data_IF_067574143628
#
_entry.id   IF_067574143628
#
_cell.length_a   1.000
_cell.length_b   1.000
_cell.length_c   1.000
_cell.angle_alpha   90.00
_cell.angle_beta   90.00
_cell.angle_gamma   90.00
#
_symmetry.space_group_name_H-M   'P 1'
#
loop_
_entity.id
_entity.type
_entity.pdbx_description
1 polymer ?
#
# COMPACT_ATOMS: atom_id res chain seq x y z
N UNK A 1 -29.89 5.87 -15.11
CA UNK A 1 -29.23 7.66 -14.68
C UNK A 1 -28.62 7.52 -12.98
N UNK A 2 -27.33 7.29 -12.62
CA UNK A 2 -27.59 7.13 -11.51
C UNK A 2 -27.19 8.98 -10.55
N UNK A 3 -27.67 8.97 -9.25
CA UNK A 3 -27.82 10.30 -8.59
C UNK A 3 -27.66 9.85 -7.13
N UNK A 4 -27.14 9.00 -6.53
CA UNK A 4 -26.87 9.06 -5.48
C UNK A 4 -25.33 8.40 -5.39
N UNK A 5 -24.47 8.63 -5.80
CA UNK A 5 -23.13 8.57 -6.14
C UNK A 5 -22.38 9.47 -5.00
N UNK A 6 -21.64 8.33 -4.17
CA UNK A 6 -20.70 8.49 -3.26
C UNK A 6 -19.13 8.37 -3.54
N UNK A 7 -18.33 9.71 -3.51
CA UNK A 7 -17.37 10.14 -3.44
C UNK A 7 -16.69 10.41 -2.42
N UNK A 8 -15.95 9.20 -1.81
CA UNK A 8 -15.32 9.52 -0.11
C UNK A 8 -14.25 9.72 -0.29
N UNK A 9 -13.93 10.52 0.40
CA UNK A 9 -12.28 10.88 0.63
C UNK A 9 -11.53 10.78 1.81
N UNK A 10 -10.37 9.78 2.27
CA UNK A 10 -10.11 9.61 3.24
C UNK A 10 -9.06 10.23 3.41
N UNK A 11 -8.50 11.11 4.49
CA UNK A 11 -7.42 11.62 4.83
C UNK A 11 -6.58 11.48 6.17
N UNK A 12 -5.71 12.46 6.31
CA UNK A 12 -5.41 12.34 7.99
C UNK A 12 -4.44 13.79 8.24
N UNK A 13 -4.24 14.61 9.22
CA UNK A 13 -3.50 15.53 9.72
C UNK A 13 -2.02 15.72 8.64
N UNK A 14 -1.22 14.60 9.32
CA UNK A 14 -0.26 14.21 8.69
C UNK A 14 -0.13 14.58 6.88
N UNK A 15 -0.47 14.27 6.38
CA UNK A 15 -0.65 14.08 4.79
C UNK A 15 -1.82 15.07 3.81
N UNK A 16 -3.05 15.83 4.63
CA UNK A 16 -3.65 16.50 4.02
C UNK A 16 -3.14 18.10 3.02
N UNK A 17 -2.15 18.36 3.92
CA UNK A 17 -1.76 19.38 3.13
C UNK A 17 -0.76 19.19 1.89
N UNK A 18 0.07 17.81 2.09
CA UNK A 18 0.61 17.99 0.77
C UNK A 18 -0.43 16.74 -0.62
N UNK A 19 -1.30 16.24 -0.45
CA UNK A 19 -2.81 15.74 -0.70
C UNK A 19 -3.91 16.58 -0.52
N UNK A 20 -4.33 17.22 -0.90
CA UNK A 20 -5.58 18.15 -0.60
C UNK A 20 -6.92 17.74 -1.26
N UNK A 21 -8.30 17.42 -0.30
CA UNK A 21 -9.11 16.70 -1.38
C UNK A 21 -9.75 17.72 -2.58
N UNK A 22 -9.87 16.28 -3.46
CA UNK A 22 -10.50 17.37 -4.98
C UNK A 22 -11.97 17.99 -4.01
N UNK A 23 -11.95 19.31 -4.95
CA UNK A 23 -13.93 19.49 -4.48
C UNK A 23 -14.86 18.44 -5.32
N UNK A 24 -14.14 17.34 -6.17
CA UNK A 24 -15.67 16.27 -6.16
C UNK A 24 -15.80 15.74 -5.54
N UNK A 25 -14.95 15.51 -4.13
CA UNK A 25 -14.94 14.85 -2.82
C UNK A 25 -16.67 15.32 -2.59
N UNK A 26 -17.17 14.29 -2.19
CA UNK A 26 -18.70 14.50 -1.70
C UNK A 26 -18.92 14.44 0.22
N UNK A 27 -18.00 13.07 0.25
CA UNK A 27 -17.85 12.51 1.48
C UNK A 27 -16.22 12.71 1.75
N UNK A 28 -15.92 14.00 2.86
CA UNK A 28 -14.59 14.05 3.60
C UNK A 28 -14.52 13.03 4.81
N UNK A 29 -13.88 12.76 4.83
CA UNK A 29 -13.16 11.79 6.44
C UNK A 29 -11.98 12.23 6.62
N UNK A 30 -11.65 12.76 8.03
CA UNK A 30 -10.19 13.18 8.31
C UNK A 30 -10.12 11.99 9.48
N UNK A 31 -9.46 11.07 9.22
CA UNK A 31 -8.74 9.75 10.01
C UNK A 31 -7.77 10.51 11.39
N UNK A 32 -7.40 10.40 12.24
CA UNK A 32 -6.48 10.16 13.46
C UNK A 32 -5.25 10.52 13.08
N UNK A 33 -4.61 9.18 12.12
CA UNK A 33 -3.50 8.96 11.76
C UNK A 33 -3.31 7.75 10.50
N UNK A 34 -2.17 7.55 10.09
CA UNK A 34 -2.26 6.52 8.61
C UNK A 34 -2.99 5.50 9.00
N UNK A 35 -2.74 4.68 9.87
CA UNK A 35 -3.30 3.23 10.21
C UNK A 35 -4.54 2.83 10.04
N UNK A 36 -4.82 4.17 10.73
CA UNK A 36 -6.71 3.98 11.11
C UNK A 36 -7.57 4.48 9.67
N UNK A 37 -6.77 5.38 9.21
CA UNK A 37 -6.72 5.38 7.32
C UNK A 37 -7.16 4.52 6.62
N UNK A 38 -5.89 3.48 6.83
CA UNK A 38 -5.56 2.55 6.04
C UNK A 38 -6.69 1.43 6.53
N UNK A 39 -6.82 0.79 7.90
CA UNK A 39 -7.99 0.17 8.27
C UNK A 39 -9.50 0.90 7.90
N UNK A 40 -9.35 1.89 7.62
CA UNK A 40 -11.04 2.46 7.59
C UNK A 40 -11.17 2.34 5.75
N UNK A 41 -10.05 2.32 5.04
CA UNK A 41 -9.95 2.00 3.97
C UNK A 41 -10.47 0.25 3.73
N UNK A 42 -9.92 -0.37 4.17
CA UNK A 42 -9.87 -2.04 4.51
C UNK A 42 -11.24 -2.38 4.31
N UNK A 43 -12.01 -1.95 5.51
CA UNK A 43 -12.90 -2.30 6.08
C UNK A 43 -14.41 -1.70 5.39
N UNK A 44 -14.36 -0.77 4.80
CA UNK A 44 -15.10 0.27 3.71
C UNK A 44 -15.25 -0.46 2.60
N UNK A 45 -14.18 -1.02 2.04
CA UNK A 45 -13.73 -1.72 0.56
C UNK A 45 -14.84 -2.94 0.51
N UNK A 46 -15.29 -3.28 -0.76
CA UNK A 46 -16.00 -4.00 -1.24
C UNK A 46 -14.87 -4.49 -2.36
N UNK A 47 -14.17 -4.17 -3.18
CA UNK A 47 -13.52 -4.31 -3.96
C UNK A 47 -12.02 -2.93 -4.10
N UNK A 48 -10.62 -3.22 -4.54
CA UNK A 48 -9.75 -2.49 -4.43
C UNK A 48 -9.25 -2.42 -5.63
N UNK A 49 -9.11 -1.19 -6.64
CA UNK A 49 -8.10 -1.31 -8.04
C UNK A 49 -6.84 -0.36 -7.46
N UNK A 50 -5.96 -0.48 -7.82
CA UNK A 50 -4.54 -0.02 -7.81
C UNK A 50 -4.18 0.54 -8.76
N UNK A 51 -3.62 1.62 -9.09
CA UNK A 51 -2.91 2.39 -10.35
C UNK A 51 -1.79 2.78 -9.93
N UNK A 52 -0.64 2.47 -10.67
CA UNK A 52 1.12 2.92 -10.71
C UNK A 52 1.40 3.51 -9.98
N UNK A 53 1.85 3.76 -8.74
CA UNK A 53 1.97 5.07 -7.78
C UNK A 53 3.70 4.60 -7.12
N UNK A 54 4.10 5.37 -6.34
CA UNK A 54 5.23 5.69 -5.67
C UNK A 54 5.48 4.87 -4.56
N UNK A 55 5.94 5.40 -3.22
CA UNK A 55 6.52 4.30 -2.08
C UNK A 55 4.60 4.30 -1.49
N UNK A 56 3.94 5.45 -1.35
CA UNK A 56 2.58 5.21 -0.36
C UNK A 56 1.81 4.25 -1.07
N UNK A 57 2.02 4.40 -2.71
CA UNK A 57 1.09 2.82 -3.38
C UNK A 57 1.27 1.84 -2.87
N UNK A 58 2.88 1.36 -2.83
CA UNK A 58 3.34 0.36 -2.56
C UNK A 58 3.58 -0.28 -1.08
N UNK A 59 3.01 0.86 0.31
CA UNK A 59 2.65 0.78 1.65
C UNK A 59 1.22 0.20 1.56
N UNK A 60 0.16 0.55 0.63
CA UNK A 60 -1.02 0.90 0.46
C UNK A 60 -0.87 -1.23 0.43
N UNK A 61 -0.87 -1.22 -0.86
CA UNK A 61 -0.72 -2.71 -1.22
C UNK A 61 -0.16 -3.63 -0.49
N UNK A 62 1.33 -3.46 0.73
CA UNK A 62 2.06 -4.40 1.14
C UNK A 62 0.96 -4.36 2.83
N UNK A 63 0.45 -3.46 3.00
CA UNK A 63 -1.01 -3.65 3.95
C UNK A 63 -1.70 -4.02 3.71
N UNK A 64 -2.68 -4.36 2.36
CA UNK A 64 -3.46 -5.35 1.92
C UNK A 64 -3.35 -6.42 1.93
N UNK A 65 -2.30 -6.96 1.34
CA UNK A 65 -1.58 -7.81 1.00
C UNK A 65 -0.86 -9.04 2.31
N UNK A 66 -0.43 -8.21 3.30
CA UNK A 66 -0.17 -8.88 4.43
C UNK A 66 -1.67 -8.92 5.52
N UNK A 67 -2.91 -8.27 5.53
CA UNK A 67 -3.73 -8.77 5.89
C UNK A 67 -4.58 -9.84 5.11
N UNK A 68 -4.47 -9.69 3.63
CA UNK A 68 -5.11 -11.15 3.00
C UNK A 68 -4.60 -12.36 3.39
N UNK A 69 -3.63 -12.40 3.64
CA UNK A 69 -2.57 -13.82 3.55
C UNK A 69 -2.72 -14.42 5.16
N UNK A 70 -3.44 -13.90 5.79
CA UNK A 70 -3.38 -13.92 6.91
C UNK A 70 -5.03 -15.45 7.12
N UNK A 71 -4.62 -16.29 7.95
CA UNK A 71 -5.72 -17.92 7.55
C UNK A 71 -6.90 -17.84 7.99
N UNK A 72 -7.45 -16.69 9.08
CA UNK A 72 -8.26 -16.40 8.90
C UNK A 72 -9.50 -15.12 8.22
N UNK A 73 -8.55 -14.94 7.13
CA UNK A 73 -8.78 -13.95 5.92
C UNK A 73 -9.07 -14.66 4.59
N UNK A 74 -8.20 -16.03 4.80
CA UNK A 74 -8.57 -17.17 3.28
C UNK A 74 -9.66 -17.04 2.36
N UNK A 75 -10.55 -17.13 3.46
CA UNK A 75 -12.47 -16.76 2.78
C UNK A 75 -12.71 -15.73 2.37
N UNK A 76 -12.35 -14.36 2.25
CA UNK A 76 -12.34 -12.62 2.05
C UNK A 76 -12.29 -12.93 0.46
N UNK A 77 -13.49 -12.37 0.13
CA UNK A 77 -13.68 -12.59 -1.57
C UNK A 77 -13.44 -11.10 -1.97
N UNK A 78 -12.78 -10.31 -1.16
CA UNK A 78 -12.47 -8.73 -2.10
C UNK A 78 -11.32 -8.92 -2.96
N UNK A 79 -12.36 -8.36 -4.25
CA UNK A 79 -11.28 -8.55 -5.57
C UNK A 79 -9.97 -7.07 -5.29
N UNK A 80 -8.76 -7.59 -5.70
CA UNK A 80 -8.17 -6.68 -5.96
C UNK A 80 -7.76 -6.64 -6.98
N UNK A 81 -7.36 -5.60 -7.77
CA UNK A 81 -6.88 -5.55 -9.27
C UNK A 81 -5.78 -4.59 -9.10
N UNK A 82 -4.81 -4.75 -10.22
CA UNK A 82 -3.53 -3.75 -10.32
C UNK A 82 -3.79 -3.23 -12.07
N UNK A 83 -3.67 -1.82 -11.91
CA UNK A 83 -4.00 -2.16 -13.59
C UNK A 83 -3.67 -0.42 -13.48
N UNK A 84 -3.28 -0.49 -15.43
CA UNK A 84 -3.00 0.98 -15.71
C UNK A 84 -2.71 0.75 -17.05
N UNK A 85 -2.16 2.00 -17.65
CA UNK A 85 -1.80 1.99 -19.64
C UNK A 85 -1.12 0.86 -19.75
N UNK A 86 -1.28 0.82 -21.28
CA UNK A 86 -0.03 -0.39 -21.96
C UNK A 86 1.26 0.14 -21.33
N UNK A 87 1.76 1.30 -21.29
CA UNK A 87 3.11 2.17 -20.64
C UNK A 87 3.13 1.61 -19.35
N UNK A 88 2.82 1.27 -18.35
CA UNK A 88 2.29 0.66 -17.06
C UNK A 88 2.83 -0.73 -16.79
N UNK A 89 3.34 -1.25 -18.32
CA UNK A 89 3.56 -2.85 -18.05
C UNK A 89 4.85 -3.24 -17.31
N UNK A 90 5.28 -2.64 -17.50
CA UNK A 90 7.43 -2.91 -17.29
C UNK A 90 6.99 -2.47 -15.28
N UNK A 91 6.68 -1.65 -15.22
CA UNK A 91 5.69 -1.06 -13.45
C UNK A 91 5.45 -2.52 -12.92
N UNK A 92 4.24 -2.88 -13.53
CA UNK A 92 3.44 -3.77 -13.11
C UNK A 92 4.27 -5.20 -12.77
N UNK A 93 5.11 -5.30 -14.04
CA UNK A 93 6.07 -6.48 -14.07
C UNK A 93 7.32 -6.19 -13.07
N UNK A 94 7.51 -4.88 -12.60
CA UNK A 94 8.79 -5.03 -11.34
C UNK A 94 7.89 -5.31 -9.85
N UNK A 95 6.30 -4.96 -9.81
CA UNK A 95 5.74 -4.71 -8.50
C UNK A 95 5.58 -6.77 -8.74
N UNK A 96 5.27 -7.12 -9.53
CA UNK A 96 4.96 -8.58 -9.63
C UNK A 96 5.87 -9.14 -8.88
N UNK A 97 7.22 -9.37 -9.64
CA UNK A 97 8.02 -10.14 -9.15
C UNK A 97 8.62 -9.59 -7.80
N UNK A 98 8.32 -8.39 -7.48
CA UNK A 98 9.23 -8.50 -5.86
C UNK A 98 7.99 -8.78 -5.02
N UNK A 99 6.62 -8.60 -5.10
CA UNK A 99 5.66 -9.49 -4.40
C UNK A 99 6.17 -10.82 -4.51
N UNK A 100 5.93 -11.75 -5.48
CA UNK A 100 6.54 -13.30 -5.73
C UNK A 100 7.68 -13.42 -4.72
N UNK A 101 9.21 -12.69 -5.26
CA UNK A 101 10.38 -12.65 -4.89
C UNK A 101 10.16 -12.62 -3.04
N UNK A 102 9.24 -11.80 -2.64
CA UNK A 102 9.20 -11.38 -1.05
C UNK A 102 8.27 -12.14 -0.27
N UNK A 103 7.00 -12.24 -0.73
CA UNK A 103 5.72 -13.09 -0.29
C UNK A 103 4.80 -13.89 -0.92
N UNK A 104 6.18 -14.66 -1.94
CA UNK A 104 5.81 -16.09 -2.58
C UNK A 104 4.35 -15.70 -3.40
N UNK A 105 4.43 -16.67 -4.05
CA UNK A 105 2.98 -16.76 -5.00
C UNK A 105 1.85 -17.08 -4.04
N UNK A 106 1.92 -17.10 -2.41
CA UNK A 106 0.82 -16.42 -1.61
C UNK A 106 0.22 -15.62 -1.50
N UNK A 107 1.63 -14.05 -1.96
CA UNK A 107 1.03 -12.73 -2.23
C UNK A 107 0.25 -12.80 -3.51
N UNK A 108 1.28 -12.94 -4.77
CA UNK A 108 0.22 -13.39 -5.89
C UNK A 108 -1.09 -13.80 -6.23
N UNK A 109 -1.57 -14.53 -5.52
CA UNK A 109 -2.92 -15.22 -5.53
C UNK A 109 -4.15 -14.17 -5.31
N UNK A 110 -3.55 -13.15 -4.20
CA UNK A 110 -4.81 -11.79 -4.09
C UNK A 110 -5.14 -10.89 -5.02
N UNK A 111 -4.45 -11.01 -5.65
CA UNK A 111 -4.54 -9.94 -6.57
C UNK A 111 -4.48 -10.23 -7.99
N UNK A 112 -4.93 -9.16 -9.33
CA UNK A 112 -4.58 -9.67 -10.54
C UNK A 112 -4.38 -8.42 -11.27
N UNK A 113 -3.73 -8.68 -12.54
CA UNK A 113 -2.90 -7.86 -13.11
C UNK A 113 -4.09 -7.54 -14.45
N UNK A 114 -4.52 -6.56 -14.46
CA UNK A 114 -5.18 -5.98 -15.90
C UNK A 114 -4.22 -4.57 -16.44
N UNK A 115 -4.14 -5.21 -17.51
CA UNK A 115 -3.29 -4.12 -18.45
C UNK A 115 -3.73 -3.53 -19.54
N UNK A 116 -4.31 -2.14 -19.67
CA UNK A 116 -5.03 -1.46 -20.76
C UNK A 116 -6.17 -1.74 -21.48
N UNK A 117 -7.02 -2.49 -20.19
CA UNK A 117 -8.65 -2.77 -20.24
C UNK A 117 -9.48 -2.17 -18.94
N UNK A 118 -9.61 -0.61 -19.04
CA UNK A 118 -10.54 -0.42 -18.01
C UNK A 118 -11.64 -0.93 -17.78
N UNK A 119 -12.52 -1.21 -19.23
CA UNK A 119 -13.98 -2.59 -19.31
C UNK A 119 -13.44 -3.35 -18.13
N UNK A 120 -12.63 -4.52 -18.39
CA UNK A 120 -12.20 -5.47 -17.47
C UNK A 120 -12.49 -5.25 -15.86
N UNK A 121 -11.46 -4.00 -15.68
CA UNK A 121 -11.35 -4.16 -14.16
C UNK A 121 -12.88 -3.36 -13.74
N UNK A 122 -13.96 -2.43 -14.18
CA UNK A 122 -14.55 -2.24 -13.98
C UNK A 122 -15.81 -3.50 -13.85
N UNK A 123 -15.78 -4.69 -14.87
CA UNK A 123 -16.48 -5.81 -14.64
C UNK A 123 -16.18 -6.97 -13.93
N UNK A 124 -14.86 -6.92 -13.34
CA UNK A 124 -14.32 -7.63 -12.10
C UNK A 124 -14.83 -7.38 -11.01
N UNK A 125 -14.82 -5.88 -10.63
CA UNK A 125 -15.23 -5.10 -9.51
C UNK A 125 -16.93 -5.26 -9.35
N UNK A 126 -17.71 -5.03 -10.48
CA UNK A 126 -19.32 -5.63 -10.62
C UNK A 126 -19.38 -6.90 -10.48
N UNK A 127 -18.67 -7.84 -10.99
CA UNK A 127 -19.41 -9.53 -10.75
C UNK A 127 -18.82 -9.89 -9.24
N UNK A 128 -17.37 -9.46 -8.41
CA UNK A 128 -17.17 -9.61 -7.34
C UNK A 128 -18.25 -9.04 -6.17
N UNK A 129 -19.27 -8.06 -6.55
CA UNK A 129 -19.69 -7.32 -5.96
C UNK A 129 -20.68 -8.75 -4.74
N UNK A 130 -21.24 -9.44 -6.34
CA UNK A 130 -22.34 -10.49 -5.02
C UNK A 130 -21.67 -11.94 -4.59
N UNK A 131 -20.39 -12.14 -4.64
CA UNK A 131 -19.21 -12.93 -3.50
C UNK A 131 -19.26 -12.14 -2.22
N UNK A 132 -18.94 -10.81 -2.90
CA UNK A 132 -18.95 -9.94 -1.35
C UNK A 132 -20.45 -10.00 -0.75
N UNK A 133 -21.11 -8.98 -0.66
CA UNK A 133 -22.65 -9.54 -0.45
C UNK A 133 -22.69 -11.28 -0.16
N UNK A 134 -22.50 -12.13 -0.75
CA UNK A 134 -22.75 -13.18 -0.21
C UNK A 134 -21.89 -13.89 0.94
N UNK A 135 -20.72 -13.78 1.16
CA UNK A 135 -19.53 -13.70 1.89
C UNK A 135 -20.33 -13.30 3.52
N UNK A 136 -20.49 -11.87 3.58
CA UNK A 136 -21.03 -10.90 4.45
C UNK A 136 -22.53 -11.90 5.04
N UNK A 137 -23.18 -11.94 4.07
CA UNK A 137 -24.50 -13.15 4.75
C UNK A 137 -24.07 -13.99 5.48
N UNK A 138 -23.10 -14.66 4.64
CA UNK A 138 -22.78 -16.07 5.83
C UNK A 138 -21.86 -16.11 7.42
N UNK A 139 -21.10 -15.12 6.93
CA UNK A 139 -20.64 -14.59 8.05
C UNK A 139 -21.17 -13.99 8.95
N UNK A 140 -22.41 -13.25 8.80
CA UNK A 140 -23.79 -12.50 9.67
C UNK A 140 -22.86 -11.58 10.21
N UNK A 141 -21.84 -10.57 8.80
CA UNK A 141 -21.35 -9.59 9.27
C UNK A 141 -22.11 -8.60 8.21
N UNK A 142 -21.84 -6.67 8.46
CA UNK A 142 -22.22 -5.81 8.10
C UNK A 142 -21.76 -6.02 6.56
N UNK A 143 -22.32 -4.90 5.52
CA UNK A 143 -22.10 -5.35 4.25
C UNK A 143 -21.25 -3.64 4.33
N UNK A 144 -21.79 -2.45 4.91
CA UNK A 144 -20.88 -1.33 5.31
C UNK A 144 -19.55 -1.52 5.61
N UNK A 145 -19.51 -2.17 6.02
CA UNK A 145 -18.03 -2.52 7.35
C UNK A 145 -17.93 -3.81 7.55
N UNK A 146 -16.51 -4.06 6.96
CA UNK A 146 -16.13 -5.79 6.96
C UNK A 146 -15.77 -5.94 8.97
N UNK A 147 -16.37 -6.46 9.78
CA UNK A 147 -15.92 -6.15 11.28
C UNK A 147 -15.41 -7.82 10.85
N UNK A 148 -15.54 -8.79 10.12
CA UNK A 148 -14.62 -10.33 9.81
C UNK A 148 -13.44 -10.44 9.63
N UNK A 149 -13.38 -9.21 9.19
CA UNK A 149 -11.56 -9.18 8.41
C UNK A 149 -10.65 -8.57 9.57
N UNK A 150 -9.97 -9.86 9.53
CA UNK A 150 -8.93 -9.88 10.74
C UNK A 150 -7.89 -9.25 10.06
N UNK A 151 -7.24 -7.86 11.13
CA UNK A 151 -6.48 -7.48 11.01
C UNK A 151 -5.50 -7.48 11.84
N UNK A 152 -4.01 -7.97 12.22
CA UNK A 152 -3.01 -8.49 12.93
C UNK A 152 -3.02 -6.89 13.87
N UNK A 153 -2.27 -6.70 15.36
CA UNK A 153 -1.72 -5.29 15.93
C UNK A 153 -0.75 -4.48 15.16
N UNK A 154 0.03 -5.42 14.18
CA UNK A 154 1.24 -4.52 13.55
C UNK A 154 0.95 -3.90 11.97
N UNK A 155 -0.38 -4.18 11.75
CA UNK A 155 -1.29 -3.46 10.91
C UNK A 155 -2.23 -2.36 11.49
N UNK A 156 -2.30 -2.07 12.88
CA UNK A 156 -2.99 -1.35 13.31
C UNK A 156 -1.86 -0.03 14.21
N UNK A 157 -1.33 -0.66 14.83
CA UNK A 157 -0.24 0.08 15.54
C UNK A 157 1.00 1.30 14.78
N UNK A 158 0.65 2.36 15.09
CA UNK A 158 1.12 3.49 14.78
C UNK A 158 2.97 3.32 14.32
N UNK A 159 3.28 3.66 13.18
CA UNK A 159 4.79 3.67 12.99
C UNK A 159 5.64 5.32 12.78
N UNK A 160 6.17 5.30 14.28
CA UNK A 160 7.10 6.70 13.85
C UNK A 160 8.14 6.61 13.42
N UNK A 161 8.69 7.07 11.94
CA UNK A 161 9.85 6.66 11.67
C UNK A 161 10.87 8.03 11.94
N UNK A 162 11.96 7.10 12.92
CA UNK A 162 13.31 7.20 13.03
C UNK A 162 14.05 6.30 12.67
N UNK A 163 15.41 7.07 12.69
CA UNK A 163 16.60 6.02 12.11
C UNK A 163 16.49 4.31 12.98
N UNK A 164 16.28 5.05 14.47
CA UNK A 164 16.21 3.76 15.10
C UNK A 164 15.15 2.87 14.99
N UNK A 165 13.87 3.27 14.58
CA UNK A 165 12.89 2.39 14.27
C UNK A 165 12.88 1.84 13.28
N UNK A 166 13.76 2.82 11.91
CA UNK A 166 13.63 2.09 10.52
C UNK A 166 14.87 1.21 10.56
N UNK A 167 15.99 1.18 10.97
CA UNK A 167 17.23 0.25 11.37
C UNK A 167 16.89 -0.91 12.34
N UNK A 168 15.67 -0.99 12.72
CA UNK A 168 15.06 -2.26 13.90
C UNK A 168 14.08 -2.83 13.04
N UNK A 169 13.69 -2.85 11.76
CA UNK A 169 12.54 -3.62 10.65
C UNK A 169 13.21 -4.75 10.42
N UNK A 170 12.45 -5.93 11.29
CA UNK A 170 12.61 -6.99 10.76
C UNK A 170 12.47 -7.28 9.12
N UNK A 171 13.32 -7.24 8.35
CA UNK A 171 13.44 -7.45 6.92
C UNK A 171 14.79 -8.83 6.26
N UNK A 172 14.37 -9.34 6.99
CA UNK A 172 14.59 -10.95 6.52
C UNK A 172 13.78 -12.33 5.78
N UNK A 173 14.12 -13.02 5.59
CA UNK A 173 12.87 -13.99 5.07
C UNK A 173 12.82 -14.76 5.20
N UNK A 174 13.48 -15.34 6.77
CA UNK A 174 12.83 -16.30 7.37
C UNK A 174 12.09 -15.76 8.73
N UNK A 175 10.87 -15.35 8.19
CA UNK A 175 9.75 -15.58 9.07
C UNK A 175 8.04 -15.81 7.82
N UNK A 176 7.20 -15.58 8.60
CA UNK A 176 6.11 -15.61 7.83
C UNK A 176 5.40 -14.59 6.85
N UNK A 177 5.41 -14.54 5.60
CA UNK A 177 5.08 -13.70 4.78
C UNK A 177 4.22 -11.89 4.86
N UNK A 178 3.38 -12.51 5.90
CA UNK A 178 2.17 -11.59 6.23
C UNK A 178 2.90 -10.46 7.36
N UNK A 179 4.20 -11.35 8.03
CA UNK A 179 4.59 -10.71 9.08
C UNK A 179 5.85 -9.66 8.29
N UNK A 180 6.72 -10.45 7.39
CA UNK A 180 7.71 -9.46 6.52
C UNK A 180 6.70 -8.87 5.85
N UNK A 181 5.35 -9.15 5.08
CA UNK A 181 4.73 -7.54 4.82
C UNK A 181 4.30 -6.61 5.68
N UNK A 182 3.82 -6.61 7.08
CA UNK A 182 3.77 -5.73 7.98
C UNK A 182 5.53 -4.87 8.33
N UNK A 183 6.07 -5.64 7.81
CA UNK A 183 7.65 -4.62 8.06
C UNK A 183 8.16 -3.84 6.90
N UNK A 184 7.80 -4.62 5.36
CA UNK A 184 7.61 -3.99 4.61
C UNK A 184 7.13 -3.09 4.31
N UNK A 185 5.36 -2.67 5.12
CA UNK A 185 5.25 -1.53 4.57
C UNK A 185 5.27 -0.55 5.74
N UNK A 186 5.80 -0.83 6.92
CA UNK A 186 6.48 0.33 8.02
C UNK A 186 7.76 0.72 7.40
N UNK A 187 8.40 0.73 6.24
CA UNK A 187 9.79 0.53 5.74
C UNK A 187 9.19 1.61 4.14
N UNK A 188 8.47 1.27 3.51
CA UNK A 188 7.52 2.42 2.72
C UNK A 188 7.33 3.39 3.37
N UNK A 189 6.95 3.37 3.95
CA UNK A 189 5.91 4.45 5.19
C UNK A 189 7.46 5.39 5.90
N UNK A 190 8.46 4.72 6.18
CA UNK A 190 9.07 5.54 6.61
C UNK A 190 10.08 6.56 5.41
N UNK A 191 9.84 5.65 4.06
CA UNK A 191 10.25 6.52 3.06
C UNK A 191 9.26 7.97 2.63
N UNK A 192 7.92 7.74 2.43
CA UNK A 192 7.02 8.43 2.68
C UNK A 192 7.29 9.53 3.27
N UNK A 193 7.15 8.98 4.55
CA UNK A 193 8.02 10.18 5.69
C UNK A 193 8.64 11.26 5.32
N UNK A 194 9.95 10.72 4.72
CA UNK A 194 11.46 11.54 4.76
C UNK A 194 10.94 11.95 3.28
N UNK A 195 9.86 11.97 2.46
CA UNK A 195 9.88 12.44 1.04
C UNK A 195 8.73 13.69 1.28
N UNK A 196 8.02 13.27 2.20
CA UNK A 196 6.47 14.91 2.33
C UNK A 196 6.37 15.40 3.67
N UNK A 197 6.50 14.41 4.85
CA UNK A 197 5.72 14.27 6.38
C UNK A 197 7.12 15.60 6.48
N UNK A 198 6.65 16.50 7.37
CA UNK A 198 7.88 17.76 7.62
C UNK A 198 8.38 17.21 9.03
N UNK A 199 7.80 16.24 9.75
CA UNK A 199 8.61 15.24 10.65
C UNK A 199 9.69 14.51 10.45
N UNK A 200 9.38 13.80 9.25
CA UNK A 200 10.44 13.09 8.62
C UNK A 200 11.33 13.62 7.64
N UNK A 201 11.02 14.61 7.22
CA UNK A 201 11.56 15.33 6.35
C UNK A 201 12.86 16.42 7.23
N UNK A 202 12.59 16.44 8.89
CA UNK A 202 13.42 17.27 10.01
C UNK A 202 14.44 15.95 10.02
N UNK A 203 13.77 14.94 10.10
CA UNK A 203 14.81 13.74 10.61
C UNK A 203 15.98 13.45 9.35
N UNK A 204 15.28 13.58 8.57
CA UNK A 204 16.71 13.52 7.38
C UNK A 204 17.51 14.50 7.28
N UNK A 205 17.27 15.62 7.42
CA UNK A 205 18.21 16.79 7.33
C UNK A 205 18.75 16.92 8.89
N UNK A 206 18.39 15.90 9.87
CA UNK A 206 19.06 16.43 11.17
C UNK A 206 20.31 15.43 11.11
N UNK A 207 19.81 13.92 10.08
CA UNK A 207 20.42 12.86 10.61
C UNK A 207 21.13 12.34 9.45
N UNK A 208 20.66 12.60 7.96
CA UNK A 208 20.80 12.13 6.75
C UNK A 208 20.18 11.27 6.77
N UNK A 209 19.89 10.40 5.21
CA UNK A 209 19.14 8.90 4.65
C UNK A 209 18.88 8.04 6.03
N UNK A 210 17.54 7.36 6.15
CA UNK A 210 17.27 6.38 6.79
C UNK A 210 18.30 5.34 6.31
N UNK A 211 18.82 4.47 7.36
CA UNK A 211 19.34 3.16 6.93
C UNK A 211 18.74 1.84 6.89
N UNK A 212 18.46 1.27 5.71
CA UNK A 212 17.17 0.35 5.57
C UNK A 212 18.58 -1.51 5.80
N UNK A 213 18.65 -2.23 6.33
CA UNK A 213 19.21 -3.00 6.60
C UNK A 213 18.28 -4.46 6.33
N UNK A 214 18.66 -5.63 6.01
CA UNK A 214 18.58 -7.28 6.09
C UNK A 214 19.08 -7.99 5.33
N UNK A 215 17.79 -8.80 4.80
CA UNK A 215 18.36 -10.36 4.13
C UNK A 215 19.05 -9.52 2.73
N UNK A 216 20.13 -10.25 1.77
CA UNK A 216 20.85 -9.43 1.18
C UNK A 216 19.77 -9.46 -0.02
N UNK A 217 19.80 -10.64 -0.41
CA UNK A 217 18.14 -10.75 -1.74
C UNK A 217 17.51 -9.83 -1.31
N UNK A 218 16.53 -9.70 -0.55
CA UNK A 218 15.82 -8.48 -0.03
C UNK A 218 16.09 -7.12 -0.31
N UNK A 219 17.17 -7.03 0.34
CA UNK A 219 18.00 -5.69 -0.14
C UNK A 219 17.75 -5.47 -1.18
N UNK A 220 18.52 -6.30 -2.06
CA UNK A 220 19.01 -5.98 -3.82
C UNK A 220 17.34 -5.41 -4.54
N UNK A 221 16.32 -6.39 -4.19
CA UNK A 221 14.54 -6.60 -5.08
C UNK A 221 14.63 -5.12 -4.47
N UNK A 222 14.29 -4.66 -3.12
CA UNK A 222 14.12 -3.39 -2.95
C UNK A 222 14.72 -2.47 -3.00
N UNK A 223 16.00 -2.18 -3.20
CA UNK A 223 16.56 -1.31 -3.94
C UNK A 223 16.43 -1.21 -5.26
N UNK A 224 16.48 -2.40 -6.47
CA UNK A 224 16.19 -2.01 -7.80
C UNK A 224 14.37 -1.68 -7.85
N UNK A 225 13.49 -1.96 -6.74
CA UNK A 225 12.20 -1.36 -6.62
C UNK A 225 11.98 -0.07 -6.87
N UNK A 226 12.55 0.44 -5.45
CA UNK A 226 12.88 1.91 -5.23
C UNK A 226 13.52 2.48 -6.68
N UNK A 227 14.68 2.22 -7.00
CA UNK A 227 15.11 2.81 -8.08
C UNK A 227 14.27 2.66 -9.23
N UNK A 228 13.53 1.76 -10.11
CA UNK A 228 12.61 2.18 -10.84
C UNK A 228 11.43 3.23 -10.23
N UNK A 229 11.23 3.28 -9.12
CA UNK A 229 10.25 4.14 -8.97
C UNK A 229 11.19 5.55 -9.25
N UNK A 230 12.67 6.19 -8.85
CA UNK A 230 12.87 6.90 -9.34
C UNK A 230 12.93 7.25 -10.94
N UNK A 231 13.30 6.32 -11.23
CA UNK A 231 13.35 6.27 -13.22
C UNK A 231 12.16 7.37 -13.15
N UNK A 232 11.14 6.28 -13.06
CA UNK A 232 9.61 6.85 -13.28
C UNK A 232 9.26 7.94 -13.02
N UNK A 233 9.96 8.85 -12.24
CA UNK A 233 9.72 10.05 -11.49
C UNK A 233 8.52 9.51 -10.31
N UNK A 234 8.33 8.66 -9.96
CA UNK A 234 7.14 8.62 -8.85
C UNK A 234 7.39 8.69 -7.24
N UNK A 235 8.55 9.22 -7.26
CA UNK A 235 9.04 9.74 -5.65
C UNK A 235 8.78 11.21 -5.70
N UNK A 236 8.91 12.11 -6.61
CA UNK A 236 9.07 13.39 -6.45
C UNK A 236 7.93 13.71 -8.07
N UNK A 237 7.14 14.77 -7.21
CA UNK A 237 6.35 15.86 -8.77
C UNK A 237 7.69 16.52 -10.10
N UNK A 238 7.16 16.08 -11.02
CA UNK A 238 8.46 17.04 -12.10
C UNK A 238 7.98 18.33 -11.95
N UNK A 239 9.31 19.29 -11.87
CA UNK A 239 9.28 20.46 -12.28
C UNK A 239 10.22 21.38 -11.02
N UNK A 240 10.83 20.08 -10.58
CA UNK A 240 11.81 20.65 -9.04
C UNK A 240 13.17 19.88 -9.33
N UNK A 241 14.21 20.26 -8.27
CA UNK A 241 15.47 19.36 -8.49
C UNK A 241 15.04 17.85 -8.17
N UNK A 242 16.75 17.35 -8.94
CA UNK A 242 16.40 16.03 -8.89
C UNK A 242 16.09 15.33 -7.57
N UNK A 243 15.78 14.35 -7.68
CA UNK A 243 15.05 13.14 -6.03
C UNK A 243 16.56 12.51 -5.59
N UNK A 244 16.76 13.41 -4.49
CA UNK A 244 17.53 12.95 -3.38
C UNK A 244 17.05 11.58 -2.37
N UNK A 245 17.52 10.69 -2.72
CA UNK A 245 16.90 9.64 -2.01
C UNK A 245 17.14 9.87 0.00
N UNK A 246 15.83 10.19 -0.01
CA UNK A 246 15.81 9.85 1.72
C UNK A 246 15.86 8.15 2.89
N UNK A 247 16.20 7.33 1.71
CA UNK A 247 16.84 6.04 2.41
C UNK A 247 18.57 5.81 1.95
N UNK A 248 18.79 4.95 2.46
CA UNK A 248 19.65 4.21 1.84
C UNK A 248 19.88 2.99 2.32
N UNK A 249 19.61 1.76 1.14
CA UNK A 249 19.68 0.35 1.27
C UNK A 249 21.32 0.16 2.21
N UNK A 250 21.87 -0.84 3.01
CA UNK A 250 22.42 -1.22 3.24
C UNK A 250 22.92 -2.19 2.57
N UNK A 251 24.06 -2.20 1.74
CA UNK A 251 24.53 -3.64 1.01
C UNK A 251 25.48 -4.03 1.86
N UNK A 252 25.33 -5.89 2.05
CA UNK A 252 26.69 -6.48 2.59
C UNK A 252 28.29 -6.01 2.16
#
# INVERSE_FOLDING_TARGET
>A
RYTEQRYLGLTEPSIIAAEPPNPIVNELIIMPDIEKRLEAFVRMAHGIVIFPGGPGTAEELLYILGIMMHPDNADQPMPIVLTGPKESEEYFRSIDAFIRDTLGEEGQKHYQIVIDDPAEVARIMKRSMEDVRLHRKEKGDAYSFNWSLKIEPDFQLPFDPTHTSMEGLNLNLDQEPQVLAANLRKAFSGIVAGNVKAEGIREIECKGPFSIHGDPVLMKKLDKLLQDFVEQHRMKLPGGSDYEPCYRIAHP
#
